data_IF_635306054508
#
_entry.id   IF_635306054508
#
_cell.length_a   1.000
_cell.length_b   1.000
_cell.length_c   1.000
_cell.angle_alpha   90.00
_cell.angle_beta   90.00
_cell.angle_gamma   90.00
#
_symmetry.space_group_name_H-M   'P 1'
#
loop_
_entity.id
_entity.type
_entity.pdbx_description
1 polymer ?
2 polymer ?
3 non-polymer ?
4 non-polymer ?
5 non-polymer ?
6 water ?
#
# COMPACT_ATOMS: atom_id res chain seq x y z
N UNK A 13 1.04 26.55 -14.88
CA UNK A 13 2.19 26.19 -15.76
C UNK A 13 3.04 25.09 -15.12
N UNK A 14 4.22 24.82 -15.68
CA UNK A 14 5.14 23.83 -15.13
C UNK A 14 5.46 24.06 -13.67
N UNK A 15 5.74 25.32 -13.33
CA UNK A 15 6.05 25.73 -11.97
C UNK A 15 5.02 25.28 -10.95
N UNK A 16 3.75 25.49 -11.25
CA UNK A 16 2.67 25.08 -10.33
C UNK A 16 2.65 23.56 -10.15
N UNK A 17 2.95 22.84 -11.23
CA UNK A 17 2.98 21.39 -11.19
C UNK A 17 4.14 20.88 -10.36
N UNK A 18 5.27 21.60 -10.39
CA UNK A 18 6.39 21.31 -9.49
C UNK A 18 6.07 21.61 -8.04
N UNK A 19 5.40 22.73 -7.76
CA UNK A 19 4.96 23.03 -6.41
C UNK A 19 4.02 21.91 -5.88
N UNK A 20 3.11 21.43 -6.72
CA UNK A 20 2.22 20.33 -6.32
C UNK A 20 3.03 19.05 -5.99
N UNK A 21 3.93 18.67 -6.88
CA UNK A 21 4.84 17.56 -6.65
C UNK A 21 5.58 17.63 -5.31
N UNK A 22 6.11 18.81 -4.98
CA UNK A 22 6.88 18.99 -3.76
C UNK A 22 5.97 18.99 -2.54
N UNK A 23 4.82 19.62 -2.65
CA UNK A 23 3.83 19.58 -1.60
C UNK A 23 3.45 18.14 -1.27
N UNK A 24 3.20 17.33 -2.30
CA UNK A 24 2.85 15.92 -2.12
C UNK A 24 3.99 15.11 -1.49
N UNK A 25 5.23 15.39 -1.92
CA UNK A 25 6.40 14.69 -1.39
C UNK A 25 6.56 14.94 0.10
N UNK A 26 6.46 16.20 0.51
CA UNK A 26 6.59 16.57 1.92
C UNK A 26 5.49 15.92 2.74
N UNK A 27 4.26 15.93 2.23
CA UNK A 27 3.15 15.25 2.88
C UNK A 27 3.37 13.74 2.98
N UNK A 28 3.89 13.18 1.91
CA UNK A 28 4.17 11.77 1.83
C UNK A 28 5.19 11.38 2.93
N UNK A 29 6.26 12.17 3.06
CA UNK A 29 7.29 11.97 4.10
C UNK A 29 6.67 12.05 5.50
N UNK A 30 5.77 13.01 5.75
CA UNK A 30 5.03 13.09 7.02
C UNK A 30 4.14 11.88 7.29
N UNK A 31 3.51 11.33 6.26
CA UNK A 31 2.43 10.34 6.44
C UNK A 31 2.94 8.91 6.59
N UNK A 32 4.03 8.58 5.89
CA UNK A 32 4.51 7.22 5.81
C UNK A 32 5.90 7.12 6.44
N UNK A 33 5.99 6.60 7.67
CA UNK A 33 7.28 6.50 8.40
C UNK A 33 8.40 5.80 7.66
N UNK A 34 8.08 4.68 7.03
CA UNK A 34 9.06 3.87 6.34
C UNK A 34 9.02 4.12 4.82
N UNK A 35 9.97 4.89 4.29
CA UNK A 35 9.97 5.25 2.87
C UNK A 35 10.62 4.19 1.99
N UNK A 36 10.45 4.33 0.68
CA UNK A 36 11.16 3.45 -0.23
C UNK A 36 12.68 3.62 -0.06
N UNK A 37 13.13 4.84 0.24
CA UNK A 37 14.56 5.12 0.48
C UNK A 37 15.10 4.31 1.67
N UNK A 38 14.46 4.44 2.82
CA UNK A 38 14.80 3.68 4.01
C UNK A 38 14.78 2.17 3.74
N UNK A 39 13.71 1.68 3.10
CA UNK A 39 13.57 0.24 2.78
C UNK A 39 14.67 -0.29 1.89
N UNK A 40 15.03 0.45 0.84
CA UNK A 40 16.08 0.02 -0.09
C UNK A 40 17.47 0.04 0.57
N UNK A 41 17.65 0.90 1.58
CA UNK A 41 18.89 0.97 2.34
C UNK A 41 19.01 -0.30 3.19
N UNK A 42 17.90 -0.66 3.84
CA UNK A 42 17.81 -1.89 4.64
C UNK A 42 18.03 -3.14 3.77
N UNK A 43 17.38 -3.21 2.61
CA UNK A 43 17.47 -4.39 1.75
C UNK A 43 18.81 -4.59 1.03
N UNK A 44 19.54 -3.49 0.77
CA UNK A 44 20.85 -3.58 0.12
C UNK A 44 21.99 -3.63 1.14
N UNK A 45 21.67 -3.47 2.42
CA UNK A 45 22.68 -3.39 3.46
C UNK A 45 23.58 -2.18 3.28
N UNK A 46 23.04 -1.11 2.72
CA UNK A 46 23.75 0.15 2.60
C UNK A 46 23.51 1.04 3.82
N UNK A 47 22.64 0.60 4.72
CA UNK A 47 22.42 1.29 6.00
C UNK A 47 23.52 0.92 6.99
N UNK A 48 23.83 1.88 7.87
CA UNK A 48 24.70 1.61 9.03
C UNK A 48 23.93 0.74 10.03
N UNK A 49 22.61 0.94 10.05
CA UNK A 49 21.68 0.26 10.96
C UNK A 49 21.82 -1.27 11.00
N UNK A 50 21.33 -1.85 12.08
CA UNK A 50 21.32 -3.30 12.31
C UNK A 50 20.50 -4.03 11.23
N UNK A 51 20.98 -5.19 10.80
CA UNK A 51 20.30 -6.02 9.80
C UNK A 51 18.95 -6.53 10.37
N UNK A 52 17.91 -6.65 9.50
CA UNK A 52 16.64 -7.20 10.01
C UNK A 52 16.73 -8.69 10.32
N UNK A 53 15.93 -9.14 11.27
CA UNK A 53 15.85 -10.56 11.63
C UNK A 53 15.17 -11.35 10.51
N UNK A 54 15.84 -12.39 10.02
CA UNK A 54 15.34 -13.18 8.89
C UNK A 54 14.42 -14.27 9.39
N UNK A 55 13.21 -14.32 8.84
CA UNK A 55 12.21 -15.32 9.17
C UNK A 55 12.06 -16.18 7.93
N UNK A 56 12.50 -17.43 8.03
CA UNK A 56 12.51 -18.38 6.91
C UNK A 56 11.81 -19.70 7.22
N UNK A 57 11.33 -19.89 8.45
CA UNK A 57 10.54 -21.07 8.84
C UNK A 57 9.85 -20.80 10.17
N UNK A 58 9.07 -21.79 10.63
CA UNK A 58 8.32 -21.65 11.86
C UNK A 58 9.22 -21.37 13.06
N UNK A 59 10.35 -22.09 13.14
CA UNK A 59 11.29 -21.87 14.24
C UNK A 59 11.78 -20.42 14.27
N UNK A 60 12.19 -19.90 13.12
CA UNK A 60 12.70 -18.53 13.05
C UNK A 60 11.60 -17.49 13.30
N UNK A 61 10.38 -17.77 12.85
CA UNK A 61 9.22 -16.91 13.19
C UNK A 61 9.06 -16.74 14.70
N UNK A 62 9.06 -17.86 15.42
CA UNK A 62 8.97 -17.89 16.89
C UNK A 62 10.08 -17.10 17.56
N UNK A 63 11.32 -17.36 17.16
CA UNK A 63 12.47 -16.65 17.74
C UNK A 63 12.48 -15.16 17.47
N UNK A 64 11.95 -14.75 16.32
CA UNK A 64 11.82 -13.34 15.98
C UNK A 64 10.70 -12.56 16.65
N UNK A 65 9.72 -13.25 17.24
CA UNK A 65 8.53 -12.62 17.86
C UNK A 65 8.84 -11.36 18.68
N UNK A 66 9.75 -11.47 19.64
CA UNK A 66 10.12 -10.28 20.45
C UNK A 66 10.67 -9.09 19.62
N UNK A 67 11.42 -9.37 18.56
CA UNK A 67 11.99 -8.34 17.66
C UNK A 67 11.04 -7.81 16.57
N UNK A 68 10.00 -8.58 16.23
CA UNK A 68 8.95 -8.12 15.27
C UNK A 68 7.63 -7.72 15.94
N UNK A 69 7.55 -7.82 17.28
CA UNK A 69 6.34 -7.49 18.02
C UNK A 69 6.03 -6.00 17.88
N UNK A 70 5.01 -5.65 17.10
CA UNK A 70 4.66 -4.24 16.91
C UNK A 70 3.86 -3.70 18.10
N UNK A 71 4.25 -2.52 18.58
CA UNK A 71 3.51 -1.75 19.59
C UNK A 71 3.13 -2.61 20.80
N UNK A 72 4.06 -3.48 21.20
CA UNK A 72 3.87 -4.37 22.35
C UNK A 72 2.52 -5.11 22.32
N UNK A 73 2.13 -5.54 21.11
CA UNK A 73 0.88 -6.28 20.91
C UNK A 73 1.24 -7.76 21.05
N UNK A 74 0.42 -8.49 21.81
CA UNK A 74 0.63 -9.91 22.11
C UNK A 74 -0.67 -10.68 21.82
N UNK A 75 -0.55 -11.90 21.25
CA UNK A 75 -1.78 -12.71 21.07
C UNK A 75 -2.41 -13.10 22.40
N UNK A 76 -3.74 -13.16 22.44
CA UNK A 76 -4.46 -13.62 23.62
C UNK A 76 -4.57 -15.15 23.55
N UNK A 81 -3.05 -19.12 17.93
CA UNK A 81 -3.48 -20.10 16.93
C UNK A 81 -2.29 -20.56 16.08
N UNK A 82 -2.56 -21.34 15.02
CA UNK A 82 -1.50 -21.78 14.09
C UNK A 82 -0.75 -20.62 13.39
N UNK A 83 0.44 -20.91 12.87
CA UNK A 83 1.31 -19.85 12.33
C UNK A 83 0.65 -19.06 11.18
N UNK A 84 0.06 -19.76 10.22
CA UNK A 84 -0.63 -19.12 9.11
C UNK A 84 -1.60 -18.05 9.61
N UNK A 85 -2.38 -18.37 10.64
CA UNK A 85 -3.37 -17.45 11.17
C UNK A 85 -2.69 -16.26 11.83
N UNK A 86 -1.63 -16.51 12.59
CA UNK A 86 -0.97 -15.45 13.33
C UNK A 86 -0.31 -14.46 12.36
N UNK A 87 0.27 -14.99 11.29
CA UNK A 87 0.85 -14.15 10.24
C UNK A 87 -0.22 -13.24 9.65
N UNK A 88 -1.34 -13.82 9.22
CA UNK A 88 -2.49 -13.07 8.71
C UNK A 88 -2.98 -11.98 9.67
N UNK A 89 -3.04 -12.31 10.96
CA UNK A 89 -3.44 -11.34 11.98
C UNK A 89 -2.47 -10.17 12.11
N UNK A 90 -1.18 -10.45 12.04
CA UNK A 90 -0.17 -9.40 12.09
C UNK A 90 -0.25 -8.50 10.87
N UNK A 91 -0.47 -9.14 9.72
CA UNK A 91 -0.69 -8.44 8.49
C UNK A 91 -1.90 -7.52 8.60
N UNK A 92 -2.95 -7.95 9.29
CA UNK A 92 -4.10 -7.10 9.55
C UNK A 92 -3.78 -5.85 10.36
N UNK A 93 -3.03 -5.98 11.45
CA UNK A 93 -2.67 -4.79 12.25
C UNK A 93 -1.86 -3.78 11.40
N UNK A 94 -0.94 -4.27 10.59
CA UNK A 94 -0.19 -3.40 9.70
C UNK A 94 -1.08 -2.73 8.67
N UNK A 95 -1.97 -3.48 8.05
CA UNK A 95 -2.86 -2.92 7.04
C UNK A 95 -3.73 -1.79 7.58
N UNK A 96 -4.22 -1.94 8.81
CA UNK A 96 -5.02 -0.93 9.48
C UNK A 96 -4.26 0.35 9.65
N UNK A 97 -3.01 0.23 10.07
CA UNK A 97 -2.16 1.38 10.18
C UNK A 97 -1.87 2.02 8.81
N UNK A 98 -1.72 1.18 7.79
CA UNK A 98 -1.54 1.67 6.40
C UNK A 98 -2.77 2.47 5.97
N UNK A 99 -3.96 1.98 6.30
CA UNK A 99 -5.16 2.70 5.95
C UNK A 99 -5.22 4.06 6.61
N UNK A 100 -4.81 4.13 7.87
CA UNK A 100 -4.78 5.40 8.60
C UNK A 100 -3.80 6.40 8.00
N UNK A 101 -2.62 5.91 7.67
CA UNK A 101 -1.59 6.71 7.02
C UNK A 101 -2.04 7.22 5.63
N UNK A 102 -2.69 6.35 4.84
CA UNK A 102 -3.16 6.69 3.50
C UNK A 102 -4.28 7.74 3.59
N UNK A 103 -5.18 7.57 4.57
CA UNK A 103 -6.22 8.57 4.86
C UNK A 103 -5.62 9.93 5.20
N UNK A 104 -4.58 9.96 6.03
CA UNK A 104 -3.94 11.25 6.37
C UNK A 104 -3.29 11.90 5.12
N UNK A 105 -2.59 11.10 4.34
CA UNK A 105 -1.99 11.55 3.10
C UNK A 105 -3.04 12.10 2.14
N UNK A 106 -4.13 11.35 1.93
CA UNK A 106 -5.21 11.81 1.06
C UNK A 106 -5.74 13.21 1.41
N UNK A 107 -5.92 13.47 2.71
CA UNK A 107 -6.40 14.77 3.17
C UNK A 107 -5.40 15.91 2.87
N UNK A 108 -4.13 15.59 2.68
CA UNK A 108 -3.20 16.60 2.18
C UNK A 108 -3.28 16.85 0.67
N UNK A 109 -4.03 16.05 -0.10
CA UNK A 109 -4.06 16.24 -1.56
C UNK A 109 -4.96 17.44 -1.85
N UNK A 110 -4.41 18.52 -2.46
CA UNK A 110 -5.24 19.75 -2.58
C UNK A 110 -6.58 19.49 -3.26
N UNK A 111 -7.67 19.90 -2.62
CA UNK A 111 -9.00 19.70 -3.13
C UNK A 111 -9.74 18.49 -2.59
N UNK A 112 -9.01 17.49 -2.06
CA UNK A 112 -9.66 16.26 -1.66
C UNK A 112 -10.66 16.51 -0.53
N UNK A 113 -10.27 17.27 0.50
CA UNK A 113 -11.17 17.47 1.64
C UNK A 113 -12.37 18.37 1.30
N UNK A 114 -12.31 19.09 0.19
CA UNK A 114 -13.46 19.86 -0.32
C UNK A 114 -14.48 19.02 -1.08
N UNK A 115 -14.13 17.78 -1.45
CA UNK A 115 -15.10 16.87 -2.07
C UNK A 115 -16.20 16.49 -1.06
N UNK A 116 -17.37 16.13 -1.60
CA UNK A 116 -18.43 15.47 -0.84
C UNK A 116 -17.83 14.33 0.03
N UNK A 117 -18.10 14.39 1.33
CA UNK A 117 -17.58 13.41 2.27
C UNK A 117 -17.89 11.98 1.87
N UNK A 118 -19.04 11.74 1.23
CA UNK A 118 -19.37 10.39 0.79
C UNK A 118 -18.41 9.95 -0.32
N UNK A 119 -18.03 10.89 -1.18
CA UNK A 119 -17.05 10.57 -2.23
C UNK A 119 -15.61 10.37 -1.69
N UNK A 120 -15.22 11.13 -0.67
CA UNK A 120 -13.95 10.88 0.03
C UNK A 120 -13.90 9.43 0.53
N UNK A 121 -15.00 8.97 1.11
CA UNK A 121 -15.12 7.60 1.63
C UNK A 121 -14.98 6.59 0.52
N UNK A 122 -15.68 6.83 -0.57
CA UNK A 122 -15.66 5.91 -1.70
C UNK A 122 -14.25 5.83 -2.35
N UNK A 123 -13.61 6.97 -2.51
CA UNK A 123 -12.26 7.03 -3.07
C UNK A 123 -11.29 6.23 -2.20
N UNK A 124 -11.33 6.44 -0.89
CA UNK A 124 -10.45 5.68 0.02
C UNK A 124 -10.70 4.20 0.01
N UNK A 125 -11.99 3.86 0.04
CA UNK A 125 -12.43 2.50 0.08
C UNK A 125 -11.94 1.68 -1.10
N UNK A 126 -12.05 2.22 -2.32
CA UNK A 126 -11.53 1.48 -3.49
C UNK A 126 -10.04 1.70 -3.73
N UNK A 127 -9.49 2.80 -3.24
CA UNK A 127 -8.08 3.11 -3.48
C UNK A 127 -7.07 2.48 -2.53
N UNK A 128 -7.42 2.34 -1.24
CA UNK A 128 -6.42 1.90 -0.24
C UNK A 128 -5.69 0.62 -0.56
N UNK A 129 -6.39 -0.39 -1.09
CA UNK A 129 -5.72 -1.63 -1.47
C UNK A 129 -4.77 -1.52 -2.63
N UNK A 130 -5.12 -0.71 -3.63
CA UNK A 130 -4.21 -0.42 -4.72
C UNK A 130 -2.93 0.25 -4.19
N UNK A 131 -3.07 1.17 -3.26
CA UNK A 131 -1.95 1.86 -2.70
C UNK A 131 -1.11 0.94 -1.79
N UNK A 132 -1.79 0.11 -1.00
CA UNK A 132 -1.09 -0.81 -0.13
C UNK A 132 -0.19 -1.73 -0.94
N UNK A 133 -0.67 -2.25 -2.07
CA UNK A 133 0.17 -3.07 -2.94
C UNK A 133 1.29 -2.32 -3.62
N UNK A 134 1.03 -1.06 -3.97
CA UNK A 134 2.07 -0.19 -4.52
C UNK A 134 3.17 -0.01 -3.47
N UNK A 135 2.79 0.30 -2.25
CA UNK A 135 3.76 0.57 -1.21
C UNK A 135 4.43 -0.71 -0.67
N UNK A 136 3.71 -1.82 -0.69
CA UNK A 136 4.31 -3.09 -0.35
C UNK A 136 5.51 -3.44 -1.26
N UNK A 137 5.40 -3.12 -2.56
CA UNK A 137 6.48 -3.35 -3.51
C UNK A 137 7.82 -2.68 -3.13
N UNK A 138 7.75 -1.50 -2.52
CA UNK A 138 8.92 -0.83 -1.96
C UNK A 138 9.65 -1.66 -0.89
N UNK A 139 8.91 -2.55 -0.21
CA UNK A 139 9.45 -3.41 0.84
C UNK A 139 9.86 -4.80 0.39
N UNK A 140 9.73 -5.11 -0.89
CA UNK A 140 9.92 -6.45 -1.41
C UNK A 140 11.13 -6.49 -2.33
N UNK A 141 11.76 -7.67 -2.37
CA UNK A 141 12.60 -8.05 -3.50
C UNK A 141 12.10 -9.40 -3.95
N UNK A 142 12.77 -10.01 -4.92
CA UNK A 142 12.35 -11.33 -5.40
C UNK A 142 12.48 -12.45 -4.36
N UNK A 143 13.24 -12.22 -3.27
CA UNK A 143 13.44 -13.25 -2.23
C UNK A 143 12.66 -13.11 -0.94
N UNK A 144 12.01 -11.96 -0.73
CA UNK A 144 11.18 -11.75 0.45
C UNK A 144 10.75 -10.32 0.73
N UNK A 145 10.17 -10.10 1.89
CA UNK A 145 9.57 -8.82 2.20
C UNK A 145 9.99 -8.33 3.57
N UNK A 146 10.29 -7.04 3.66
CA UNK A 146 10.51 -6.40 4.96
C UNK A 146 9.21 -6.23 5.72
N UNK A 147 9.29 -6.48 7.02
CA UNK A 147 8.12 -6.41 7.90
C UNK A 147 8.47 -5.70 9.19
N UNK A 148 7.45 -5.39 9.98
CA UNK A 148 7.59 -4.62 11.21
C UNK A 148 8.51 -3.44 11.06
N UNK A 149 8.16 -2.58 10.12
CA UNK A 149 8.93 -1.37 9.83
C UNK A 149 10.42 -1.66 9.65
N UNK A 150 10.73 -2.65 8.81
CA UNK A 150 12.11 -2.95 8.46
C UNK A 150 12.89 -3.78 9.48
N UNK A 151 12.28 -4.16 10.60
CA UNK A 151 12.97 -4.94 11.65
C UNK A 151 13.11 -6.43 11.31
N UNK A 152 12.21 -6.93 10.46
CA UNK A 152 12.21 -8.33 10.04
C UNK A 152 12.23 -8.43 8.54
N UNK A 153 12.64 -9.59 8.05
CA UNK A 153 12.64 -9.92 6.63
C UNK A 153 12.12 -11.34 6.48
N UNK A 154 10.92 -11.44 5.94
CA UNK A 154 10.22 -12.71 5.80
C UNK A 154 10.48 -13.24 4.39
N UNK A 155 10.96 -14.47 4.27
CA UNK A 155 11.32 -14.99 2.96
C UNK A 155 10.06 -15.36 2.16
N UNK A 156 10.18 -15.22 0.86
CA UNK A 156 9.13 -15.56 -0.06
C UNK A 156 8.82 -17.03 -0.02
N UNK A 157 9.85 -17.88 0.06
CA UNK A 157 9.62 -19.33 0.17
C UNK A 157 8.89 -19.72 1.44
N UNK A 158 9.22 -19.09 2.57
CA UNK A 158 8.45 -19.33 3.80
C UNK A 158 6.96 -19.02 3.64
N UNK A 159 6.65 -17.87 3.04
CA UNK A 159 5.24 -17.51 2.79
C UNK A 159 4.53 -18.49 1.84
N UNK A 160 5.22 -18.93 0.79
CA UNK A 160 4.72 -19.98 -0.12
C UNK A 160 4.42 -21.30 0.59
N UNK A 161 5.27 -21.64 1.54
CA UNK A 161 5.18 -22.90 2.27
C UNK A 161 4.02 -22.99 3.26
N UNK A 162 3.30 -21.90 3.50
CA UNK A 162 2.17 -21.94 4.41
C UNK A 162 1.05 -22.79 3.79
N UNK A 163 0.23 -23.43 4.62
CA UNK A 163 -0.84 -24.31 4.10
C UNK A 163 -1.85 -23.49 3.31
N UNK A 164 -2.49 -24.13 2.33
CA UNK A 164 -3.48 -23.43 1.50
C UNK A 164 -4.71 -22.98 2.33
N UNK A 165 -5.44 -21.95 1.90
CA UNK A 165 -5.07 -21.06 0.78
C UNK A 165 -3.98 -20.00 1.11
N UNK A 166 -3.60 -19.88 2.39
CA UNK A 166 -2.58 -18.93 2.85
C UNK A 166 -1.25 -19.01 2.06
N UNK A 167 -0.87 -20.21 1.62
CA UNK A 167 0.35 -20.44 0.86
C UNK A 167 0.45 -19.71 -0.46
N UNK A 168 -0.69 -19.45 -1.09
CA UNK A 168 -0.75 -18.75 -2.37
C UNK A 168 -1.26 -17.32 -2.23
N UNK A 169 -1.27 -16.80 -1.01
CA UNK A 169 -1.88 -15.50 -0.73
C UNK A 169 -0.97 -14.33 -1.06
N UNK A 170 0.32 -14.47 -0.75
CA UNK A 170 1.31 -13.39 -0.95
C UNK A 170 2.03 -13.47 -2.29
N UNK A 171 2.03 -14.66 -2.91
CA UNK A 171 2.74 -14.86 -4.17
C UNK A 171 2.35 -13.91 -5.31
N UNK A 172 1.03 -13.61 -5.48
CA UNK A 172 0.64 -12.60 -6.48
C UNK A 172 1.27 -11.24 -6.23
N UNK A 173 1.42 -10.89 -4.95
CA UNK A 173 1.95 -9.58 -4.58
C UNK A 173 3.45 -9.50 -4.94
N UNK A 174 4.16 -10.63 -4.82
CA UNK A 174 5.58 -10.68 -5.21
C UNK A 174 5.80 -10.52 -6.71
N UNK A 175 4.97 -11.19 -7.51
CA UNK A 175 5.06 -11.11 -8.99
C UNK A 175 4.82 -9.67 -9.46
N UNK A 176 3.80 -9.02 -8.88
CA UNK A 176 3.57 -7.61 -9.13
C UNK A 176 4.78 -6.80 -8.77
N UNK A 177 5.27 -6.99 -7.56
CA UNK A 177 6.34 -6.17 -7.01
C UNK A 177 7.60 -6.20 -7.85
N UNK A 178 7.98 -7.39 -8.34
CA UNK A 178 9.22 -7.55 -9.11
C UNK A 178 9.19 -6.72 -10.40
N UNK A 179 8.08 -6.77 -11.12
CA UNK A 179 7.86 -5.93 -12.32
C UNK A 179 7.79 -4.44 -11.99
N UNK A 180 7.07 -4.07 -10.93
CA UNK A 180 6.88 -2.65 -10.59
C UNK A 180 8.19 -2.01 -10.13
N UNK A 181 8.98 -2.79 -9.39
CA UNK A 181 10.26 -2.29 -8.87
C UNK A 181 11.30 -2.02 -9.95
N UNK A 182 11.10 -2.63 -11.11
CA UNK A 182 11.98 -2.42 -12.26
C UNK A 182 11.86 -1.02 -12.87
N UNK A 183 10.74 -0.33 -12.60
CA UNK A 183 10.54 1.06 -13.04
C UNK A 183 11.44 2.00 -12.29
N UNK A 184 11.91 1.59 -11.10
CA UNK A 184 12.92 2.31 -10.33
C UNK A 184 12.42 3.66 -9.85
N UNK A 185 11.17 3.69 -9.40
CA UNK A 185 10.59 4.94 -8.92
C UNK A 185 11.16 5.23 -7.56
N UNK A 186 11.31 6.50 -7.24
CA UNK A 186 11.64 6.88 -5.86
C UNK A 186 10.42 7.46 -5.19
N UNK A 187 10.59 7.86 -3.94
CA UNK A 187 9.51 8.38 -3.12
C UNK A 187 8.83 9.61 -3.72
N UNK A 188 9.61 10.52 -4.29
CA UNK A 188 9.04 11.72 -4.94
C UNK A 188 8.13 11.37 -6.13
N UNK A 189 8.44 10.33 -6.88
CA UNK A 189 7.54 9.85 -7.93
C UNK A 189 6.28 9.14 -7.35
N UNK A 190 6.51 8.29 -6.36
CA UNK A 190 5.44 7.49 -5.77
C UNK A 190 4.43 8.37 -5.10
N UNK A 191 4.88 9.46 -4.49
CA UNK A 191 3.97 10.37 -3.82
C UNK A 191 2.86 10.87 -4.75
N UNK A 192 3.20 11.14 -6.02
CA UNK A 192 2.23 11.66 -6.99
C UNK A 192 1.40 10.53 -7.56
N UNK A 193 2.04 9.41 -7.85
CA UNK A 193 1.36 8.26 -8.40
C UNK A 193 0.22 7.79 -7.49
N UNK A 194 0.52 7.75 -6.21
CA UNK A 194 -0.46 7.39 -5.17
C UNK A 194 -1.65 8.35 -5.11
N UNK A 195 -1.38 9.64 -5.20
CA UNK A 195 -2.43 10.63 -5.28
C UNK A 195 -3.30 10.45 -6.53
N UNK A 196 -2.68 10.11 -7.66
CA UNK A 196 -3.41 9.79 -8.90
C UNK A 196 -4.41 8.64 -8.70
N UNK A 197 -3.96 7.59 -8.01
CA UNK A 197 -4.82 6.40 -7.72
C UNK A 197 -6.03 6.79 -6.86
N UNK A 198 -5.79 7.59 -5.84
CA UNK A 198 -6.86 7.96 -4.92
C UNK A 198 -7.94 8.72 -5.69
N UNK A 199 -7.51 9.65 -6.54
CA UNK A 199 -8.45 10.52 -7.27
C UNK A 199 -8.96 9.89 -8.59
N UNK A 200 -9.43 8.66 -8.53
CA UNK A 200 -9.93 7.94 -9.68
C UNK A 200 -11.44 8.19 -9.81
N UNK A 201 -11.82 8.87 -10.90
CA UNK A 201 -13.21 9.24 -11.17
C UNK A 201 -14.13 8.08 -11.55
N UNK A 202 -13.57 6.91 -11.82
CA UNK A 202 -14.38 5.75 -12.19
C UNK A 202 -14.65 4.75 -11.08
N UNK A 203 -14.47 5.12 -9.81
CA UNK A 203 -14.85 4.22 -8.73
C UNK A 203 -16.38 4.08 -8.70
N UNK A 204 -16.90 2.87 -8.49
CA UNK A 204 -18.34 2.68 -8.39
C UNK A 204 -18.99 3.54 -7.33
N UNK A 205 -20.16 4.06 -7.65
CA UNK A 205 -20.96 4.77 -6.66
C UNK A 205 -20.53 6.17 -6.33
N UNK A 206 -19.63 6.76 -7.11
CA UNK A 206 -19.31 8.18 -6.89
C UNK A 206 -20.52 9.05 -7.24
N UNK A 207 -20.76 10.07 -6.42
CA UNK A 207 -21.87 11.00 -6.56
C UNK A 207 -21.58 12.11 -7.58
N UNK A 208 -20.37 12.65 -7.52
CA UNK A 208 -19.98 13.83 -8.32
C UNK A 208 -18.54 13.69 -8.88
N UNK A 209 -18.45 13.01 -10.01
CA UNK A 209 -17.20 12.69 -10.72
C UNK A 209 -16.35 13.92 -11.13
N UNK A 210 -16.97 15.00 -11.56
CA UNK A 210 -16.24 16.11 -12.20
C UNK A 210 -15.12 16.75 -11.38
N UNK A 211 -15.41 17.14 -10.12
CA UNK A 211 -14.31 17.73 -9.36
C UNK A 211 -13.20 16.69 -9.03
N UNK A 212 -13.53 15.39 -8.97
CA UNK A 212 -12.52 14.36 -8.78
C UNK A 212 -11.60 14.33 -10.03
N UNK A 213 -12.21 14.27 -11.21
CA UNK A 213 -11.44 14.24 -12.45
C UNK A 213 -10.62 15.50 -12.69
N UNK A 214 -11.13 16.65 -12.24
CA UNK A 214 -10.38 17.92 -12.35
C UNK A 214 -9.08 17.83 -11.55
N UNK A 215 -9.17 17.28 -10.34
CA UNK A 215 -7.98 17.13 -9.48
C UNK A 215 -7.03 16.12 -10.11
N UNK A 216 -7.56 15.00 -10.61
CA UNK A 216 -6.73 13.94 -11.17
C UNK A 216 -5.98 14.40 -12.40
N UNK A 217 -6.64 15.21 -13.22
CA UNK A 217 -6.00 15.82 -14.40
C UNK A 217 -4.74 16.58 -14.02
N UNK A 218 -4.84 17.43 -13.02
CA UNK A 218 -3.67 18.12 -12.50
C UNK A 218 -2.59 17.21 -11.96
N UNK A 219 -3.02 16.22 -11.17
CA UNK A 219 -2.08 15.21 -10.60
C UNK A 219 -1.33 14.44 -11.69
N UNK A 220 -2.05 14.03 -12.73
CA UNK A 220 -1.48 13.33 -13.86
C UNK A 220 -0.44 14.18 -14.64
N UNK A 221 -0.70 15.48 -14.80
CA UNK A 221 0.26 16.38 -15.41
C UNK A 221 1.46 16.54 -14.53
N UNK A 222 1.21 16.63 -13.23
CA UNK A 222 2.28 16.73 -12.25
C UNK A 222 3.16 15.50 -12.27
N UNK A 223 2.52 14.33 -12.36
CA UNK A 223 3.25 13.07 -12.45
C UNK A 223 4.11 12.94 -13.74
N UNK A 224 3.52 13.28 -14.88
CA UNK A 224 4.24 13.25 -16.14
C UNK A 224 5.49 14.17 -16.12
N UNK A 225 5.32 15.39 -15.66
CA UNK A 225 6.47 16.30 -15.50
C UNK A 225 7.54 15.74 -14.56
N UNK A 226 7.10 15.25 -13.40
CA UNK A 226 7.98 14.66 -12.41
C UNK A 226 8.82 13.54 -13.01
N UNK A 227 8.19 12.66 -13.76
CA UNK A 227 8.89 11.54 -14.35
C UNK A 227 9.92 12.02 -15.40
N UNK A 228 9.50 12.92 -16.30
CA UNK A 228 10.44 13.60 -17.22
C UNK A 228 11.64 14.25 -16.52
N UNK A 229 11.39 15.03 -15.48
CA UNK A 229 12.48 15.68 -14.74
C UNK A 229 13.36 14.72 -13.95
N UNK A 230 12.74 13.78 -13.23
CA UNK A 230 13.49 12.90 -12.33
C UNK A 230 14.15 11.69 -13.03
N UNK A 231 13.59 11.27 -14.16
CA UNK A 231 14.13 10.13 -14.92
C UNK A 231 14.25 10.52 -16.40
N UNK A 232 15.14 11.51 -16.70
CA UNK A 232 15.24 12.08 -18.06
C UNK A 232 15.66 11.07 -19.13
N UNK A 233 16.44 10.07 -18.75
CA UNK A 233 16.85 9.04 -19.70
C UNK A 233 15.84 7.89 -19.81
N UNK A 234 14.82 7.87 -18.95
CA UNK A 234 13.85 6.77 -18.91
C UNK A 234 12.61 7.13 -19.74
N UNK A 235 12.69 6.84 -21.02
CA UNK A 235 11.65 7.21 -21.97
C UNK A 235 10.35 6.41 -21.78
N UNK A 236 9.23 7.10 -21.84
CA UNK A 236 7.87 6.52 -21.62
C UNK A 236 7.64 5.81 -20.26
N UNK A 237 8.30 6.32 -19.23
CA UNK A 237 8.08 5.87 -17.86
C UNK A 237 6.64 6.19 -17.40
N UNK A 238 6.18 7.41 -17.70
CA UNK A 238 4.78 7.83 -17.49
C UNK A 238 3.79 6.83 -18.06
N UNK A 239 3.91 6.45 -19.33
CA UNK A 239 3.01 5.45 -19.93
C UNK A 239 3.13 4.07 -19.32
N UNK A 240 4.35 3.66 -18.97
CA UNK A 240 4.54 2.32 -18.38
C UNK A 240 3.82 2.28 -17.05
N UNK A 241 3.98 3.35 -16.29
CA UNK A 241 3.34 3.48 -15.01
C UNK A 241 1.81 3.45 -15.10
N UNK A 242 1.21 4.17 -16.06
CA UNK A 242 -0.25 4.15 -16.21
C UNK A 242 -0.82 2.77 -16.50
N UNK A 243 -0.08 1.94 -17.23
CA UNK A 243 -0.51 0.56 -17.51
C UNK A 243 -0.55 -0.31 -16.23
N UNK A 244 0.42 -0.11 -15.33
CA UNK A 244 0.43 -0.79 -14.03
C UNK A 244 -0.78 -0.43 -13.14
N UNK A 245 -1.30 0.79 -13.30
CA UNK A 245 -2.49 1.26 -12.58
C UNK A 245 -3.70 0.40 -12.92
N UNK A 246 -3.79 0.00 -14.18
CA UNK A 246 -4.84 -0.93 -14.64
C UNK A 246 -4.59 -2.39 -14.19
N UNK A 247 -3.34 -2.80 -14.04
CA UNK A 247 -3.00 -4.12 -13.46
C UNK A 247 -3.24 -4.22 -11.95
N UNK A 248 -3.07 -3.11 -11.23
CA UNK A 248 -3.28 -3.10 -9.78
C UNK A 248 -4.69 -3.50 -9.42
N UNK A 249 -5.66 -3.14 -10.26
CA UNK A 249 -7.06 -3.46 -9.98
C UNK A 249 -7.31 -4.97 -9.95
N UNK A 250 -6.50 -5.71 -10.71
CA UNK A 250 -6.58 -7.17 -10.80
C UNK A 250 -6.01 -7.83 -9.57
N UNK A 251 -4.81 -7.43 -9.17
CA UNK A 251 -4.26 -7.88 -7.88
C UNK A 251 -5.29 -7.60 -6.77
N UNK A 252 -6.01 -6.47 -6.83
CA UNK A 252 -7.03 -6.17 -5.83
C UNK A 252 -8.27 -7.08 -5.92
N UNK A 253 -8.86 -7.20 -7.10
CA UNK A 253 -10.02 -8.08 -7.28
C UNK A 253 -9.69 -9.54 -6.87
N UNK A 254 -8.57 -10.05 -7.36
CA UNK A 254 -8.01 -11.35 -6.98
C UNK A 254 -7.86 -11.48 -5.48
N UNK A 255 -7.28 -10.45 -4.87
CA UNK A 255 -7.10 -10.41 -3.44
C UNK A 255 -8.43 -10.44 -2.68
N UNK A 256 -9.40 -9.64 -3.13
CA UNK A 256 -10.73 -9.61 -2.51
C UNK A 256 -11.41 -11.02 -2.57
N UNK A 257 -11.30 -11.70 -3.70
CA UNK A 257 -11.87 -13.05 -3.85
C UNK A 257 -11.27 -14.03 -2.87
N UNK A 258 -9.95 -13.98 -2.71
CA UNK A 258 -9.27 -14.83 -1.71
C UNK A 258 -9.75 -14.56 -0.31
N UNK A 259 -9.84 -13.28 0.06
CA UNK A 259 -10.40 -12.92 1.35
C UNK A 259 -11.80 -13.48 1.54
N UNK A 260 -12.61 -13.40 0.49
CA UNK A 260 -13.97 -13.95 0.55
C UNK A 260 -13.92 -15.44 0.83
N UNK A 261 -13.04 -16.15 0.12
CA UNK A 261 -12.82 -17.58 0.33
C UNK A 261 -12.43 -17.90 1.77
N UNK A 262 -11.39 -17.26 2.29
CA UNK A 262 -10.96 -17.51 3.68
C UNK A 262 -11.98 -17.10 4.73
N UNK A 263 -12.72 -16.02 4.51
CA UNK A 263 -13.74 -15.65 5.48
C UNK A 263 -14.80 -16.76 5.69
N UNK A 264 -15.05 -17.57 4.66
CA UNK A 264 -15.95 -18.71 4.76
C UNK A 264 -15.27 -19.97 5.29
N UNK A 265 -14.07 -20.27 4.80
CA UNK A 265 -13.38 -21.52 5.14
C UNK A 265 -12.51 -21.49 6.42
N UNK A 266 -12.49 -20.36 7.14
CA UNK A 266 -11.64 -20.17 8.33
C UNK A 266 -12.38 -19.41 9.41
N UNK A 267 -13.20 -20.13 10.16
CA UNK A 267 -13.95 -19.54 11.27
C UNK A 267 -13.06 -19.12 12.47
N UNK A 268 -11.82 -19.65 12.53
CA UNK A 268 -10.85 -19.32 13.59
C UNK A 268 -10.21 -17.92 13.48
N UNK A 269 -10.53 -17.17 12.42
CA UNK A 269 -10.11 -15.77 12.31
C UNK A 269 -11.23 -14.91 11.75
N UNK A 270 -11.02 -13.61 11.84
CA UNK A 270 -12.00 -12.61 11.43
C UNK A 270 -11.32 -11.27 11.20
N UNK A 271 -12.01 -10.39 10.48
CA UNK A 271 -11.40 -9.14 10.06
C UNK A 271 -11.61 -8.02 11.08
N UNK A 272 -10.53 -7.28 11.30
CA UNK A 272 -10.61 -5.96 11.92
C UNK A 272 -11.79 -5.15 11.32
N UNK A 273 -12.54 -4.44 12.18
CA UNK A 273 -13.72 -3.69 11.70
C UNK A 273 -13.45 -2.63 10.63
N UNK A 274 -12.34 -1.90 10.72
CA UNK A 274 -11.90 -1.06 9.60
C UNK A 274 -11.80 -1.80 8.28
N UNK A 275 -11.17 -2.99 8.27
CA UNK A 275 -11.04 -3.76 7.05
C UNK A 275 -12.40 -4.29 6.59
N UNK A 276 -13.26 -4.67 7.53
CA UNK A 276 -14.67 -4.96 7.21
C UNK A 276 -15.35 -3.82 6.44
N UNK A 277 -15.26 -2.61 6.97
CA UNK A 277 -15.81 -1.43 6.30
C UNK A 277 -15.39 -1.32 4.83
N UNK A 278 -14.11 -1.56 4.58
CA UNK A 278 -13.53 -1.41 3.25
C UNK A 278 -13.95 -2.55 2.34
N UNK A 279 -13.81 -3.79 2.79
CA UNK A 279 -14.12 -4.95 1.96
C UNK A 279 -15.57 -5.20 1.61
N UNK A 280 -16.50 -4.70 2.41
CA UNK A 280 -17.91 -5.01 2.19
C UNK A 280 -18.48 -4.14 1.05
N UNK A 281 -19.30 -4.75 0.19
CA UNK A 281 -19.80 -4.11 -1.02
C UNK A 281 -18.64 -3.63 -1.90
N UNK A 282 -17.69 -4.53 -2.13
CA UNK A 282 -16.48 -4.24 -2.90
C UNK A 282 -16.19 -5.40 -3.87
N UNK A 283 -16.35 -5.14 -5.17
CA UNK A 283 -16.14 -6.13 -6.24
C UNK A 283 -16.84 -7.49 -6.03
N UNK B 2 -23.15 4.39 7.68
CA UNK B 2 -22.14 3.38 7.23
C UNK B 2 -20.74 4.00 7.09
N UNK B 3 -19.72 3.13 7.17
CA UNK B 3 -18.29 3.49 7.13
C UNK B 3 -17.92 4.39 8.30
N UNK B 4 -18.29 3.95 9.50
CA UNK B 4 -18.17 4.77 10.71
C UNK B 4 -16.75 5.14 11.03
N UNK B 5 -15.85 4.16 10.95
CA UNK B 5 -14.44 4.43 11.23
C UNK B 5 -13.81 5.36 10.19
N UNK B 6 -14.01 5.06 8.91
CA UNK B 6 -13.50 5.89 7.79
C UNK B 6 -13.96 7.33 7.88
N UNK B 7 -15.25 7.52 8.14
CA UNK B 7 -15.81 8.84 8.43
C UNK B 7 -15.07 9.49 9.57
N UNK B 8 -14.83 8.71 10.63
CA UNK B 8 -14.16 9.24 11.80
C UNK B 8 -12.73 9.69 11.43
N UNK B 9 -11.98 8.81 10.76
CA UNK B 9 -10.61 9.13 10.29
C UNK B 9 -10.60 10.35 9.38
N UNK B 10 -11.59 10.45 8.50
CA UNK B 10 -11.67 11.58 7.55
C UNK B 10 -12.03 12.91 8.18
N UNK B 11 -12.92 12.88 9.18
CA UNK B 11 -13.35 14.08 9.91
C UNK B 11 -12.33 14.49 10.98
N UNK B 12 -11.67 13.51 11.59
CA UNK B 12 -10.57 13.75 12.54
C UNK B 12 -9.44 14.60 11.94
X LIG C 1 -4.96 -13.01 20.01
X LIG C 1 -5.78 -12.58 19.17
X LIG C 1 -6.57 -13.30 18.52
X LIG C 1 -5.90 -11.04 18.99
X LIG C 1 -6.72 -10.50 20.19
X LIG C 1 -6.62 -10.67 17.67
X LIG C 1 -4.61 -10.35 19.01
X LIG C 1 -3.44 -10.70 18.36
X LIG C 1 -3.31 -11.62 17.31
X LIG C 1 -2.05 -11.89 16.74
X LIG C 1 -2.28 -10.05 18.81
X LIG C 1 -1.03 -10.31 18.24
X LIG C 1 -0.89 -11.23 17.19
X LIG C 1 0.33 -11.47 16.67
X LIG C 1 0.63 -11.73 15.38
X LIG C 1 1.44 -11.48 17.40
X LIG C 1 2.49 -11.76 16.56
X LIG C 1 1.95 -11.90 15.30
X LIG C 1 2.82 -12.25 14.04
X LIG C 1 3.85 -13.28 14.45
X LIG C 1 3.27 -14.70 14.23
X LIG C 1 3.58 -11.11 13.52
X LIG C 1 3.52 -10.61 12.22
X LIG C 1 3.12 -11.33 11.29
X LIG C 1 3.93 -9.31 11.99
X LIG C 1 4.41 -8.54 13.15
X LIG C 1 3.32 -8.01 13.90
X LIG C 1 2.94 -8.57 15.15
X LIG C 1 1.88 -8.07 15.90
X LIG C 1 1.16 -6.98 15.41
X LIG C 1 1.52 -6.40 14.19
X LIG C 1 2.59 -6.91 13.44
X LIG C 1 3.92 -8.73 10.72
X LIG C 1 4.29 -7.58 10.58
X LIG C 1 3.45 -9.44 9.64
X LIG C 1 3.43 -8.98 8.35
X LIG C 1 3.52 -7.63 7.92
X LIG C 1 3.32 -9.95 7.35
X LIG C 1 3.30 -9.62 6.00
X LIG C 1 3.21 -10.56 5.02
X LIG C 1 2.18 -11.56 5.19
X LIG C 1 3.40 -8.29 5.59
X LIG C 1 3.51 -7.30 6.56
X LIG C 1 3.59 -5.98 6.20
X LIG C 1 4.58 -5.62 5.21
X LIG D 1 6.21 1.67 2.60
X LIG D 1 6.92 2.48 1.95
X LIG D 1 5.78 0.59 2.15
X LIG D 1 5.89 2.01 4.09
X LIG D 1 4.38 1.91 4.30
X LIG D 1 4.00 0.67 5.13
X LIG D 1 3.49 -0.32 4.09
X LIG D 1 2.69 -1.42 4.79
X LIG D 1 1.89 -1.96 3.61
X LIG D 1 1.65 -3.45 3.69
X LIG D 1 1.01 -3.78 5.02
X LIG D 1 0.57 -5.25 5.06
X LIG D 1 -0.55 -5.56 4.06
X LIG D 1 -0.01 -6.15 2.74
X LIG D 1 -0.83 -7.36 2.26
X LIG D 1 -2.34 -7.16 2.47
X LIG E 1 -6.16 -8.78 5.70
X LIG E 1 -5.56 -9.79 6.47
X LIG E 1 -5.05 -8.03 4.96
X LIG E 1 -4.85 -8.65 3.70
X LIG E 1 -5.44 -6.54 4.76
X LIG E 1 -6.73 -6.40 4.16
#
# INVERSE_FOLDING_TARGET
AEISSDIDQLNPESADLRALAKHLYDSYIKSFPLTKAKARAILTGKTTDKSPFVIYDMNSLMMGEDKIKFKHITPLQEQSKEVAIRIFQGCQFRSVEAVQEITEYAKSIPGFVNLDLNDQVTLLKYGVHEIIYTMLASLMNKDGVLISEGQGFMTREFLKSLRKPFGDFMEPKFEFAVKFNALELDDSDLAIFIAVIILSGDRPGLLNVKPIEDIQDNLLQALELQLKLNHPESSQLFAKLLQKMTDLRQIVTEHVQLLQVIKKTETDMSLHPLLQEIYKDLY
ERHKILHRLLQEGSPS
T35 OAF CBF OAI CBS CAD CAE OBD CBK CAP CAR CAO CAQ CBN CBO CAV NAY OBE CBP CBQ CAW CAA OBC CBH OAH NBR CAX CBI CAM CAK CAJ CAL CAN CBG OAG NAZ CBJ CAT CAS CBL OBA CAB CAU CBM OBB CAC
MYR C1 O1 O2 C2 C3 C4 C5 C6 C7 C8 C9 C10 C11 C12 C13 C14
GOL C1 O1 C2 O2 C3 O3
#
